data_IF_467689450607
#
_entry.id   IF_467689450607
#
_cell.length_a   1.000
_cell.length_b   1.000
_cell.length_c   1.000
_cell.angle_alpha   90.00
_cell.angle_beta   90.00
_cell.angle_gamma   90.00
#
_symmetry.space_group_name_H-M   'P 1'
#
loop_
_entity.id
_entity.type
_entity.pdbx_description
1 polymer ?
#
# COMPACT_ATOMS: atom_id res chain seq x y z
N UNK A 1 22.73 -26.60 -3.42
CA UNK A 1 22.50 -25.62 -4.34
C UNK A 1 23.05 -24.31 -4.59
N UNK A 2 23.99 -24.32 -5.49
CA UNK A 2 24.48 -22.67 -5.66
C UNK A 2 23.38 -21.73 -6.43
N UNK A 3 23.17 -21.11 -5.98
CA UNK A 3 21.80 -20.03 -6.29
C UNK A 3 22.08 -19.72 -7.63
N UNK A 4 21.63 -19.64 -8.63
CA UNK A 4 21.55 -19.27 -9.79
C UNK A 4 20.54 -18.10 -8.64
N UNK A 5 21.15 -16.66 -9.48
CA UNK A 5 20.09 -15.80 -8.98
C UNK A 5 18.78 -15.93 -9.88
N UNK A 6 18.02 -16.44 -8.52
CA UNK A 6 16.39 -15.95 -8.93
C UNK A 6 16.35 -15.44 -9.71
N UNK A 7 15.62 -15.03 -11.56
CA UNK A 7 15.66 -13.95 -12.05
C UNK A 7 13.91 -14.47 -12.59
N UNK A 8 13.29 -13.36 -12.05
CA UNK A 8 12.40 -13.44 -12.37
C UNK A 8 11.67 -12.88 -13.80
N UNK A 9 10.82 -13.46 -14.87
CA UNK A 9 10.33 -12.61 -15.73
C UNK A 9 10.48 -10.98 -14.97
N UNK A 10 11.06 -9.99 -16.74
CA UNK A 10 11.08 -8.49 -16.30
C UNK A 10 9.40 -8.13 -17.44
N UNK A 11 9.17 -6.98 -16.62
CA UNK A 11 7.81 -6.11 -17.33
C UNK A 11 8.77 -5.61 -18.80
N UNK A 12 7.92 -5.67 -19.59
CA UNK A 12 8.70 -4.62 -21.20
C UNK A 12 8.50 -3.33 -20.76
N UNK A 13 9.33 -3.39 -20.78
CA UNK A 13 9.67 -1.64 -20.58
C UNK A 13 10.55 -1.40 -19.59
N UNK A 14 10.82 -2.32 -18.84
CA UNK A 14 11.70 -1.87 -17.83
C UNK A 14 12.68 -1.43 -17.60
N UNK A 15 13.31 -1.58 -18.84
CA UNK A 15 14.80 -1.23 -19.02
C UNK A 15 14.44 0.67 -19.48
N UNK A 16 13.87 0.82 -20.20
CA UNK A 16 13.32 1.74 -20.83
C UNK A 16 12.84 2.80 -19.51
N UNK A 17 12.01 2.24 -18.62
CA UNK A 17 11.98 3.40 -17.41
C UNK A 17 13.11 3.88 -16.36
N UNK A 18 14.44 2.70 -16.09
CA UNK A 18 15.48 3.37 -15.79
C UNK A 18 15.69 4.59 -16.70
N UNK A 19 16.13 4.53 -18.01
CA UNK A 19 16.34 5.74 -18.74
C UNK A 19 15.73 7.11 -17.86
N UNK A 20 14.53 6.59 -17.69
CA UNK A 20 13.54 7.92 -17.55
C UNK A 20 13.80 8.35 -16.15
N UNK A 21 13.55 7.61 -15.43
CA UNK A 21 13.77 8.47 -14.05
C UNK A 21 15.14 9.23 -13.72
N UNK A 22 14.76 10.08 -12.85
CA UNK A 22 15.84 11.03 -12.54
C UNK A 22 15.37 11.21 -10.85
N UNK A 23 16.65 11.51 -10.05
CA UNK A 23 16.63 11.96 -8.92
C UNK A 23 16.33 13.48 -8.47
N UNK A 24 15.48 13.85 -8.90
CA UNK A 24 14.58 14.99 -8.70
C UNK A 24 12.79 14.64 -8.27
N UNK A 25 12.54 16.24 -7.61
CA UNK A 25 11.02 16.18 -7.23
C UNK A 25 10.29 16.85 -7.84
N UNK A 26 9.23 17.19 -8.32
CA UNK A 26 8.24 17.83 -8.83
C UNK A 26 7.37 17.63 -8.27
N UNK A 27 6.79 17.78 -6.53
CA UNK A 27 5.56 17.50 -5.98
C UNK A 27 4.49 18.41 -6.47
N UNK A 28 3.52 17.74 -6.78
CA UNK A 28 2.56 18.02 -7.36
C UNK A 28 1.04 17.12 -6.69
N UNK A 29 1.13 16.86 -5.33
CA UNK A 29 0.07 16.44 -4.33
C UNK A 29 0.30 17.44 -3.30
N UNK A 30 -0.95 18.25 -3.42
CA UNK A 30 -1.38 19.30 -2.45
C UNK A 30 -1.78 18.88 -0.72
N UNK A 31 -0.36 18.76 -0.36
CA UNK A 31 -1.30 19.10 1.36
C UNK A 31 -2.23 19.45 1.49
N UNK A 32 -3.65 18.94 2.64
CA UNK A 32 -4.88 19.47 2.64
C UNK A 32 -4.98 19.17 4.35
N UNK A 33 -4.50 18.13 5.17
CA UNK A 33 -3.74 18.43 6.46
C UNK A 33 -3.60 17.28 7.33
N UNK A 34 -3.26 16.84 8.35
CA UNK A 34 -2.94 15.90 9.17
C UNK A 34 -3.59 15.76 10.47
N UNK A 35 -3.45 14.34 10.75
CA UNK A 35 -4.60 13.50 11.66
C UNK A 35 -4.00 13.31 12.74
N UNK A 36 -3.16 14.00 13.54
CA UNK A 36 -2.53 13.26 14.67
C UNK A 36 -2.61 12.38 15.66
N UNK A 37 -2.46 11.67 16.36
CA UNK A 37 -2.85 10.20 17.25
C UNK A 37 -3.74 10.51 18.25
N UNK A 38 -3.61 12.45 19.03
CA UNK A 38 -4.77 12.59 20.25
C UNK A 38 -6.35 12.69 19.27
N UNK A 39 -6.13 12.80 18.07
CA UNK A 39 -7.54 13.24 17.50
C UNK A 39 -8.43 11.91 17.25
N UNK A 40 -7.82 11.08 17.24
CA UNK A 40 -8.55 9.38 17.27
C UNK A 40 -8.85 9.19 18.44
N UNK A 41 -10.13 8.93 18.66
CA UNK A 41 -10.74 8.55 20.09
C UNK A 41 -11.82 6.70 19.92
N UNK A 42 -10.51 5.77 20.43
CA UNK A 42 -10.94 4.76 20.08
C UNK A 42 -12.17 4.42 20.95
N UNK A 43 -13.96 4.00 20.19
CA UNK A 43 -14.41 3.26 20.75
C UNK A 43 -14.84 1.71 21.27
N UNK A 44 -13.90 1.23 20.63
CA UNK A 44 -14.06 -0.32 21.63
C UNK A 44 -12.94 -1.20 22.32
N UNK A 45 -11.82 -0.44 22.62
CA UNK A 45 -11.08 -0.60 23.51
C UNK A 45 -10.83 0.14 24.83
N UNK A 46 -10.32 -0.19 25.92
CA UNK A 46 -10.08 0.27 26.81
C UNK A 46 -8.73 1.72 26.73
N UNK A 47 -8.12 1.66 26.07
CA UNK A 47 -7.38 2.75 25.93
C UNK A 47 -7.65 4.06 24.60
N UNK A 48 -8.05 4.81 25.42
CA UNK A 48 -8.97 5.76 24.34
C UNK A 48 -8.23 6.84 23.21
N UNK A 49 -6.86 6.72 23.16
CA UNK A 49 -6.37 7.54 22.02
C UNK A 49 -5.34 6.29 21.30
N UNK A 50 -4.79 6.60 20.31
CA UNK A 50 -3.37 5.60 19.73
C UNK A 50 -2.47 6.39 20.22
N UNK A 51 -1.13 5.58 20.59
CA UNK A 51 0.20 6.43 20.65
C UNK A 51 0.53 6.66 19.34
N UNK A 52 0.67 6.34 18.16
CA UNK A 52 0.57 6.83 16.84
C UNK A 52 -0.55 5.79 15.96
N UNK A 53 -0.74 7.11 14.95
CA UNK A 53 -1.65 6.85 13.86
C UNK A 53 -1.12 7.30 12.31
N UNK A 54 -0.75 6.34 11.98
CA UNK A 54 -0.42 6.61 10.36
C UNK A 54 -0.23 5.37 9.41
N UNK A 55 0.13 5.65 8.06
CA UNK A 55 0.12 4.78 6.80
C UNK A 55 -1.31 4.05 6.53
N UNK A 56 -1.91 5.05 6.71
CA UNK A 56 -3.58 5.21 6.56
C UNK A 56 -3.57 4.80 4.91
N UNK A 57 -5.02 3.66 4.43
CA UNK A 57 -5.81 3.74 3.45
C UNK A 57 -6.98 5.02 3.22
N UNK A 58 -7.50 4.99 2.27
CA UNK A 58 -9.04 5.71 2.40
C UNK A 58 -9.78 5.00 1.34
N UNK A 59 -11.13 4.75 1.56
CA UNK A 59 -12.01 4.83 0.72
C UNK A 59 -12.91 6.37 0.66
N UNK A 60 -13.80 6.18 -0.15
CA UNK A 60 -14.90 7.28 -0.44
C UNK A 60 -16.28 6.83 -0.38
N UNK A 61 -17.23 7.52 0.57
CA UNK A 61 -18.75 7.27 0.48
C UNK A 61 -19.35 8.40 0.17
N UNK A 62 -19.70 8.20 -1.18
CA UNK A 62 -20.26 9.29 -1.81
C UNK A 62 -21.84 9.41 -1.73
N UNK A 63 -22.57 8.99 -1.04
CA UNK A 63 -23.81 9.34 -0.12
C UNK A 63 -23.67 9.66 0.87
N UNK A 64 -22.66 9.30 1.77
CA UNK A 64 -22.73 10.22 3.38
C UNK A 64 -21.36 11.90 3.02
N UNK A 65 -21.16 11.73 2.04
CA UNK A 65 -19.80 12.69 1.53
C UNK A 65 -18.85 12.44 2.79
N UNK A 66 -18.59 11.34 2.72
CA UNK A 66 -16.80 10.88 3.92
C UNK A 66 -16.20 10.17 3.43
N UNK A 67 -14.81 10.48 3.64
CA UNK A 67 -13.59 9.58 3.98
C UNK A 67 -13.52 8.64 4.94
N UNK A 68 -13.91 7.54 4.43
CA UNK A 68 -13.30 6.14 5.42
C UNK A 68 -11.73 6.17 5.59
N UNK A 69 -11.28 6.49 6.72
CA UNK A 69 -10.01 6.03 7.19
C UNK A 69 -10.00 4.49 7.62
N UNK A 70 -8.83 3.80 7.26
CA UNK A 70 -7.90 2.71 7.70
C UNK A 70 -6.71 3.04 8.17
N UNK A 71 -6.22 3.24 9.23
CA UNK A 71 -4.56 3.58 9.66
C UNK A 71 -4.31 2.52 10.55
N UNK A 72 -3.20 2.46 10.42
CA UNK A 72 -2.49 1.68 11.43
C UNK A 72 -2.09 1.89 12.92
N UNK A 73 -2.24 1.42 13.58
CA UNK A 73 -2.10 2.69 14.97
C UNK A 73 -1.45 1.50 15.92
N UNK A 74 -0.56 2.30 17.11
CA UNK A 74 0.27 1.12 18.16
C UNK A 74 -0.12 2.21 19.16
N UNK A 75 -0.72 0.99 19.96
CA UNK A 75 -1.63 0.85 21.04
C UNK A 75 0.04 0.61 22.50
N UNK A 76 0.55 0.03 22.81
CA UNK A 76 1.99 0.12 23.67
C UNK A 76 3.05 0.33 22.41
N UNK A 77 4.07 0.41 23.97
CA UNK A 77 5.60 0.63 22.77
C UNK A 77 6.84 -0.80 23.35
N UNK A 78 6.45 -1.37 23.76
CA UNK A 78 8.07 -2.13 23.72
C UNK A 78 7.99 -3.06 22.56
N UNK A 79 6.85 -4.12 22.08
CA UNK A 79 7.15 -4.62 20.82
C UNK A 79 6.63 -4.08 19.28
N UNK A 80 5.62 -2.93 19.67
CA UNK A 80 5.24 -2.10 18.68
C UNK A 80 4.22 -2.96 18.07
N UNK A 81 3.37 -3.70 18.57
CA UNK A 81 2.08 -4.60 17.97
C UNK A 81 1.47 -3.37 17.74
N UNK A 82 0.74 -3.75 16.00
CA UNK A 82 -0.11 -2.79 15.71
C UNK A 82 -1.38 -3.09 15.22
N UNK A 83 -2.09 -2.22 15.19
CA UNK A 83 -3.96 -3.05 14.88
C UNK A 83 -3.86 -1.75 14.15
N UNK A 84 -5.47 -2.14 13.01
CA UNK A 84 -5.68 -1.32 12.55
C UNK A 84 -7.01 -1.03 12.71
N UNK A 85 -7.32 0.82 12.74
CA UNK A 85 -8.45 1.55 13.31
C UNK A 85 -9.43 2.17 11.80
N UNK A 86 -10.75 1.78 11.92
CA UNK A 86 -11.34 2.53 11.27
C UNK A 86 -12.25 3.65 11.58
N UNK A 87 -12.17 5.04 10.85
CA UNK A 87 -13.41 6.06 11.29
C UNK A 87 -13.37 6.52 9.80
N UNK A 88 -14.47 7.76 10.39
CA UNK A 88 -14.92 8.50 9.26
C UNK A 88 -14.72 9.88 9.44
N UNK A 89 -14.03 10.68 8.33
CA UNK A 89 -14.09 12.25 7.83
C UNK A 89 -14.47 12.96 7.07
N UNK A 90 -15.09 13.63 7.51
CA UNK A 90 -16.68 14.48 6.37
C UNK A 90 -15.48 15.16 5.64
N UNK A 91 -15.86 15.20 4.00
CA UNK A 91 -14.88 15.80 2.87
C UNK A 91 -14.87 17.20 3.20
N UNK A 92 -15.82 17.65 3.44
CA UNK A 92 -15.72 19.33 4.15
C UNK A 92 -14.65 19.37 4.93
N UNK A 93 -14.26 18.42 5.85
CA UNK A 93 -13.27 19.27 7.00
C UNK A 93 -11.85 19.14 6.16
N UNK A 94 -12.12 18.23 5.27
CA UNK A 94 -10.84 18.18 4.66
C UNK A 94 -10.64 19.42 3.61
N UNK A 95 -11.58 20.12 2.83
CA UNK A 95 -11.26 21.23 2.49
C UNK A 95 -11.34 22.48 3.45
N UNK A 96 -11.86 22.25 4.28
CA UNK A 96 -11.87 23.86 5.71
C UNK A 96 -10.70 23.69 6.31
N UNK A 97 -9.94 22.37 5.95
CA UNK A 97 -8.58 22.22 6.69
C UNK A 97 -9.47 21.62 8.24
N UNK A 98 -10.40 21.49 8.44
CA UNK A 98 -10.65 21.23 9.87
C UNK A 98 -9.82 19.79 10.63
N UNK A 99 -9.55 18.60 9.58
CA UNK A 99 -8.84 17.74 9.85
C UNK A 99 -7.74 18.09 10.99
N UNK A 100 -7.49 19.13 10.83
CA UNK A 100 -5.89 19.89 11.45
C UNK A 100 -6.68 20.12 13.34
N UNK A 101 -7.64 20.19 13.56
CA UNK A 101 -8.25 20.33 14.82
C UNK A 101 -9.72 19.53 15.15
N UNK A 102 -10.11 18.64 14.33
CA UNK A 102 -10.95 17.96 15.00
C UNK A 102 -10.67 16.39 15.38
N UNK A 103 -12.02 16.28 16.05
CA UNK A 103 -11.68 14.63 16.75
C UNK A 103 -12.42 13.88 16.10
N UNK A 104 -11.73 12.21 15.42
CA UNK A 104 -12.85 11.66 15.13
C UNK A 104 -12.64 10.18 15.87
N UNK A 105 -14.30 9.77 15.82
CA UNK A 105 -14.35 8.57 16.57
C UNK A 105 -13.81 7.24 15.68
N UNK A 106 -13.58 6.57 16.35
CA UNK A 106 -12.80 5.11 15.13
C UNK A 106 -13.11 3.76 15.76
N UNK A 107 -13.00 2.71 15.24
CA UNK A 107 -12.98 1.44 16.17
C UNK A 107 -11.94 0.28 15.38
N UNK A 108 -10.84 -0.05 16.38
CA UNK A 108 -10.70 -1.11 15.93
C UNK A 108 -11.07 -1.99 15.04
N UNK A 109 -10.86 -2.69 13.65
CA UNK A 109 -11.68 -3.73 13.04
C UNK A 109 -10.69 -4.87 12.51
N UNK A 110 -8.76 -4.36 12.85
CA UNK A 110 -7.96 -5.60 12.45
C UNK A 110 -7.10 -5.07 13.73
N UNK A 111 -6.88 -6.60 14.16
CA UNK A 111 -6.32 -6.92 15.64
C UNK A 111 -5.44 -8.35 15.63
N UNK A 112 -4.07 -8.09 15.97
CA UNK A 112 -3.43 -9.74 15.93
C UNK A 112 -4.22 -10.34 16.32
N UNK A 113 -5.00 -11.87 15.61
CA UNK A 113 -5.15 -12.84 16.08
C UNK A 113 -5.04 -14.39 15.81
N UNK A 114 -3.99 -14.13 14.52
CA UNK A 114 -3.71 -15.76 14.01
C UNK A 114 -1.90 -15.53 14.35
N UNK A 115 -1.23 -16.95 13.71
CA UNK A 115 0.36 -17.20 13.29
C UNK A 115 0.73 -16.45 12.44
N UNK A 116 -0.20 -15.55 11.85
CA UNK A 116 0.43 -14.75 10.16
C UNK A 116 0.43 -12.96 11.03
N UNK A 117 0.03 -12.57 11.68
CA UNK A 117 -0.21 -11.72 12.31
C UNK A 117 -0.18 -11.14 14.43
N UNK A 118 0.33 -12.17 14.60
CA UNK A 118 0.24 -12.10 16.00
C UNK A 118 1.13 -10.75 16.87
N UNK A 119 2.49 -10.50 16.44
CA UNK A 119 3.08 -9.07 16.24
C UNK A 119 2.34 -7.52 15.64
N UNK A 120 1.37 -8.30 14.78
CA UNK A 120 1.01 -6.80 14.43
C UNK A 120 0.24 -6.82 13.11
N UNK A 121 -0.77 -6.35 12.70
CA UNK A 121 -1.45 -5.35 11.62
C UNK A 121 -1.00 -4.80 11.23
N UNK A 122 0.04 -4.41 10.17
CA UNK A 122 0.61 -3.11 9.46
C UNK A 122 0.39 -3.25 8.16
N UNK A 123 0.05 -1.39 7.93
CA UNK A 123 0.19 -0.81 6.59
C UNK A 123 -0.92 -0.81 5.78
N UNK A 124 -2.22 -1.00 6.02
CA UNK A 124 -3.69 -1.18 5.42
C UNK A 124 -3.62 -0.61 3.96
N UNK A 125 -3.94 -1.69 2.66
CA UNK A 125 -4.62 -0.82 1.46
C UNK A 125 -5.74 -1.52 0.99
N UNK A 126 -7.04 -0.83 1.31
CA UNK A 126 -8.19 -1.10 1.00
C UNK A 126 -8.82 -0.52 -0.45
N UNK A 127 -9.43 -1.61 -0.59
CA UNK A 127 -9.59 -1.59 -2.60
C UNK A 127 -11.02 -2.34 -2.87
N UNK A 128 -11.86 -2.30 -3.72
CA UNK A 128 -12.92 -3.27 -4.33
C UNK A 128 -12.36 -3.22 -5.55
N UNK A 129 -12.94 -5.08 -5.24
CA UNK A 129 -13.15 -5.95 -6.16
C UNK A 129 -14.46 -7.08 -6.23
N UNK A 130 -14.89 -7.01 -7.45
CA UNK A 130 -16.36 -7.71 -7.52
C UNK A 130 -17.40 -7.07 -6.53
N UNK A 131 -16.93 -5.25 -6.64
CA UNK A 131 -18.00 -4.51 -5.71
C UNK A 131 -17.77 -4.97 -4.25
N UNK A 132 -17.52 -5.77 -3.68
CA UNK A 132 -17.06 -5.76 -1.81
C UNK A 132 -15.55 -5.51 -1.91
N UNK A 133 -15.38 -5.19 -0.38
CA UNK A 133 -14.08 -4.87 -0.13
C UNK A 133 -13.51 -5.36 0.35
N UNK A 134 -12.11 -5.17 0.17
CA UNK A 134 -10.75 -5.68 0.04
C UNK A 134 -10.04 -4.62 1.19
N UNK A 135 -9.07 -5.73 1.81
CA UNK A 135 -8.24 -4.88 2.77
C UNK A 135 -6.80 -5.98 2.39
N UNK A 136 -5.94 -5.62 2.33
CA UNK A 136 -4.16 -6.00 2.29
C UNK A 136 -3.52 -5.69 3.06
N UNK A 137 -3.09 -6.26 4.10
CA UNK A 137 -2.27 -5.65 4.76
C UNK A 137 -0.86 -6.59 5.61
N UNK A 138 0.22 -5.95 6.00
CA UNK A 138 1.33 -7.04 6.53
C UNK A 138 1.08 -6.78 7.67
N UNK A 139 1.25 -8.62 7.60
CA UNK A 139 1.30 -9.11 8.58
C UNK A 139 2.25 -9.70 9.81
N UNK A 140 2.28 -9.39 10.65
CA UNK A 140 3.78 -9.84 10.93
C UNK A 140 3.57 -11.45 11.98
N UNK A 141 4.42 -11.99 11.43
CA UNK A 141 4.01 -13.71 12.12
C UNK A 141 4.79 -13.76 12.97
N UNK A 142 4.85 -14.88 13.87
CA UNK A 142 4.83 -15.88 14.64
C UNK A 142 6.73 -15.65 14.32
N UNK A 143 7.25 -15.56 13.38
CA UNK A 143 8.62 -15.93 12.93
C UNK A 143 9.22 -14.10 13.37
N UNK A 144 8.33 -13.13 13.47
CA UNK A 144 9.12 -11.59 13.03
C UNK A 144 10.06 -11.37 14.24
N UNK A 145 10.12 -11.86 15.56
CA UNK A 145 11.14 -11.60 15.99
C UNK A 145 11.58 -12.92 16.81
N UNK A 146 11.51 -14.14 15.60
CA UNK A 146 11.98 -15.39 15.93
C UNK A 146 13.85 -15.16 15.24
N UNK A 147 14.29 -16.10 15.42
CA UNK A 147 15.82 -16.32 14.87
C UNK A 147 15.34 -16.95 13.55
N UNK A 148 14.50 -17.73 13.05
CA UNK A 148 14.03 -17.86 11.75
C UNK A 148 13.62 -16.71 11.02
N UNK A 149 14.18 -16.88 9.53
CA UNK A 149 14.62 -15.35 8.79
C UNK A 149 13.65 -16.19 7.57
N UNK A 150 12.38 -17.26 7.73
CA UNK A 150 11.50 -17.31 6.56
C UNK A 150 9.99 -16.73 7.37
N UNK A 151 9.39 -15.80 6.15
CA UNK A 151 8.07 -15.49 6.21
C UNK A 151 7.71 -14.65 7.65
N UNK A 152 8.65 -13.70 8.20
CA UNK A 152 8.83 -13.17 9.13
C UNK A 152 7.52 -12.01 9.08
N UNK A 153 7.12 -11.50 7.58
CA UNK A 153 5.86 -10.82 7.73
C UNK A 153 5.29 -11.67 6.15
N UNK A 154 3.94 -11.76 6.21
CA UNK A 154 3.40 -12.01 5.29
C UNK A 154 1.87 -11.53 4.87
N UNK A 155 1.61 -10.94 3.62
CA UNK A 155 0.77 -10.00 3.01
C UNK A 155 -0.59 -11.00 3.35
N UNK A 156 -1.87 -10.07 4.25
CA UNK A 156 -2.85 -10.92 4.79
C UNK A 156 -4.32 -10.16 4.35
N UNK A 157 -4.93 -10.51 3.63
CA UNK A 157 -6.30 -10.35 3.33
C UNK A 157 -7.47 -10.36 3.62
N UNK A 158 -7.79 -9.05 4.31
CA UNK A 158 -9.51 -9.27 5.00
C UNK A 158 -10.13 -8.99 3.95
N UNK A 159 -11.54 -9.36 4.01
CA UNK A 159 -12.64 -8.68 3.09
C UNK A 159 -14.00 -8.15 4.20
N UNK A 160 -14.28 -7.38 3.82
CA UNK A 160 -15.57 -7.12 4.56
C UNK A 160 -16.85 -7.77 4.28
N UNK A 161 -17.44 -8.01 5.49
CA UNK A 161 -18.79 -8.52 5.17
C UNK A 161 -20.06 -8.06 5.42
N UNK A 162 -21.02 -7.99 4.29
CA UNK A 162 -21.72 -6.42 4.72
C UNK A 162 -23.07 -6.96 5.94
N UNK A 163 -23.42 -8.55 6.01
CA UNK A 163 -24.03 -8.80 6.58
C UNK A 163 -23.54 -8.58 8.49
N UNK A 164 -22.56 -9.24 8.28
CA UNK A 164 -21.67 -9.36 10.23
C UNK A 164 -21.33 -7.65 9.85
N UNK A 165 -21.38 -6.57 9.05
CA UNK A 165 -20.68 -5.56 9.40
C UNK A 165 -19.26 -5.65 9.76
N UNK A 166 -18.44 -6.36 9.48
CA UNK A 166 -17.22 -7.04 10.27
C UNK A 166 -16.04 -7.41 9.35
N UNK A 167 -14.90 -7.03 9.04
CA UNK A 167 -13.84 -7.67 8.55
C UNK A 167 -13.48 -8.81 8.38
N UNK A 168 -13.15 -9.61 7.63
CA UNK A 168 -12.81 -11.28 7.64
C UNK A 168 -11.89 -11.52 7.34
N UNK A 169 -10.80 -11.79 8.02
CA UNK A 169 -9.14 -12.51 7.49
C UNK A 169 -9.38 -13.87 6.57
N UNK A 170 -9.23 -13.51 5.48
CA UNK A 170 -9.53 -14.98 4.07
C UNK A 170 -8.24 -15.28 3.32
N UNK A 171 -7.17 -14.42 3.19
CA UNK A 171 -6.11 -15.13 2.45
C UNK A 171 -4.60 -15.09 2.97
N UNK A 172 -4.20 -15.87 3.15
CA UNK A 172 -2.64 -15.48 3.40
C UNK A 172 -1.96 -15.40 2.06
N UNK A 173 -1.10 -14.67 1.35
CA UNK A 173 -0.65 -14.60 0.33
C UNK A 173 0.92 -15.31 0.62
N UNK A 174 1.91 -16.17 0.30
CA UNK A 174 2.53 -17.27 0.27
C UNK A 174 3.34 -17.47 -1.18
N UNK A 175 4.59 -16.77 -1.32
CA UNK A 175 5.51 -16.94 -1.78
C UNK A 175 5.92 -18.59 -2.39
N UNK A 176 6.25 -18.95 -3.73
CA UNK A 176 6.16 -20.21 -3.95
C UNK A 176 7.48 -20.54 -3.81
N UNK A 177 8.27 -21.31 -2.71
CA UNK A 177 9.51 -22.10 -2.79
C UNK A 177 10.45 -22.61 -4.08
N UNK A 178 9.55 -22.60 -5.22
CA UNK A 178 9.86 -23.17 -6.29
C UNK A 178 10.06 -22.22 -7.23
N UNK A 179 9.55 -21.07 -7.26
CA UNK A 179 9.45 -19.38 -7.96
C UNK A 179 10.29 -18.53 -7.27
N UNK A 180 10.72 -18.44 -5.61
CA UNK A 180 10.92 -16.86 -5.29
C UNK A 180 12.15 -17.80 -4.22
N UNK A 181 12.21 -19.11 -4.04
CA UNK A 181 13.16 -19.75 -2.82
C UNK A 181 12.63 -19.17 -1.92
N UNK A 182 13.29 -19.27 -0.34
CA UNK A 182 13.00 -18.67 0.69
C UNK A 182 12.99 -17.65 0.63
N UNK A 183 11.36 -16.80 1.10
CA UNK A 183 11.22 -15.04 1.29
C UNK A 183 11.22 -15.14 2.76
N UNK A 184 12.20 -14.01 3.41
CA UNK A 184 12.38 -13.65 4.68
C UNK A 184 11.34 -12.81 4.83
N UNK A 185 10.69 -11.88 4.25
CA UNK A 185 9.50 -10.87 4.74
C UNK A 185 8.99 -11.05 3.09
N UNK A 186 7.55 -10.50 2.56
CA UNK A 186 6.43 -10.13 1.65
C UNK A 186 5.87 -8.97 2.55
N UNK A 187 5.90 -7.78 1.53
CA UNK A 187 4.91 -6.37 2.49
C UNK A 187 4.27 -5.44 0.88
N UNK A 188 3.60 -4.54 1.18
CA UNK A 188 3.57 -3.86 -0.13
C UNK A 188 2.54 -3.84 -0.85
N UNK A 189 1.16 -4.42 -0.40
CA UNK A 189 1.09 -5.95 -1.36
C UNK A 189 -0.47 -5.39 -1.46
N UNK A 190 -1.43 -5.44 -2.58
CA UNK A 190 -2.85 -5.61 -2.49
C UNK A 190 -3.54 -6.43 -4.00
N UNK A 191 -4.55 -6.66 -3.96
CA UNK A 191 -4.90 -7.39 -5.19
C UNK A 191 -6.02 -6.34 -5.98
N UNK A 192 -5.74 -6.54 -7.59
CA UNK A 192 -6.33 -5.86 -8.64
C UNK A 192 -7.12 -6.83 -9.67
N UNK A 193 -8.32 -6.51 -9.97
CA UNK A 193 -8.87 -7.00 -10.87
C UNK A 193 -9.21 -6.42 -12.23
N UNK A 194 -8.71 -6.78 -13.14
CA UNK A 194 -8.79 -6.35 -14.44
C UNK A 194 -10.56 -6.16 -14.76
N UNK A 195 -10.87 -5.62 -15.81
CA UNK A 195 -12.10 -5.43 -16.41
C UNK A 195 -12.57 -6.77 -16.77
N UNK A 196 -12.01 -7.58 -17.61
CA UNK A 196 -11.57 -8.84 -18.21
C UNK A 196 -12.29 -10.25 -16.86
N UNK A 197 -12.15 -9.69 -15.32
CA UNK A 197 -12.02 -10.70 -14.30
C UNK A 197 -10.76 -11.41 -14.10
N UNK A 198 -9.86 -11.05 -14.86
CA UNK A 198 -8.80 -11.30 -14.27
C UNK A 198 -7.84 -10.82 -13.21
N UNK A 199 -6.94 -11.53 -12.32
CA UNK A 199 -6.61 -11.41 -10.77
C UNK A 199 -5.27 -11.46 -10.89
N UNK A 200 -4.92 -9.98 -10.34
CA UNK A 200 -3.65 -9.72 -10.50
C UNK A 200 -3.25 -9.57 -8.95
N UNK A 201 -2.15 -9.90 -8.21
CA UNK A 201 -1.17 -9.70 -6.97
C UNK A 201 -0.13 -8.38 -7.11
N UNK A 202 -0.16 -7.33 -6.27
CA UNK A 202 0.91 -6.68 -6.44
C UNK A 202 1.33 -6.63 -5.46
N UNK A 203 3.06 -7.03 -4.74
CA UNK A 203 3.87 -7.34 -3.90
C UNK A 203 5.45 -7.00 -4.22
N UNK A 204 6.15 -7.02 -2.52
CA UNK A 204 7.40 -6.61 -2.80
C UNK A 204 8.36 -7.85 -1.68
N UNK A 205 8.27 -9.34 -2.19
CA UNK A 205 8.99 -10.26 -1.56
C UNK A 205 10.59 -9.27 -1.38
N UNK A 206 11.27 -9.87 0.10
CA UNK A 206 12.55 -9.59 0.43
C UNK A 206 13.19 -11.06 0.47
N UNK A 207 13.69 -11.90 -0.52
CA UNK A 207 14.39 -12.78 -0.83
C UNK A 207 15.90 -13.15 -0.43
N UNK A 208 15.89 -13.97 0.71
CA UNK A 208 16.57 -14.88 0.83
C UNK A 208 18.24 -14.40 0.45
N UNK A 209 18.40 -13.93 -0.08
CA UNK A 209 19.71 -13.04 -1.11
C UNK A 209 19.79 -11.91 -0.80
N UNK A 210 19.14 -11.57 0.22
CA UNK A 210 18.90 -10.15 0.90
C UNK A 210 18.24 -9.06 -0.10
N UNK A 211 17.90 -9.36 -1.43
CA UNK A 211 17.20 -8.31 -2.53
C UNK A 211 15.83 -8.01 -2.43
N UNK A 212 15.43 -6.88 -2.54
CA UNK A 212 13.63 -6.34 -2.60
C UNK A 212 13.18 -6.65 -4.19
N UNK A 213 12.01 -7.04 -4.07
CA UNK A 213 11.48 -7.26 -5.13
C UNK A 213 10.40 -6.72 -5.94
N UNK A 214 10.14 -5.48 -6.59
CA UNK A 214 8.87 -4.99 -7.05
C UNK A 214 8.22 -6.01 -8.03
N UNK A 215 7.16 -6.47 -7.68
CA UNK A 215 6.60 -7.66 -8.43
C UNK A 215 5.16 -7.70 -8.71
N UNK A 216 4.59 -8.31 -10.04
CA UNK A 216 3.32 -8.47 -10.03
C UNK A 216 2.73 -10.20 -10.43
N UNK A 217 1.84 -10.51 -9.78
CA UNK A 217 1.40 -11.80 -10.14
C UNK A 217 0.20 -11.98 -10.24
N UNK A 218 0.49 -12.91 -11.17
CA UNK A 218 -1.49 -13.64 -11.95
C UNK A 218 -1.24 -14.36 -10.65
N UNK A 219 -2.67 -14.02 -10.43
CA UNK A 219 -3.27 -15.15 -9.71
C UNK A 219 -4.91 -15.88 -10.30
N UNK A 220 -5.12 -17.14 -9.63
CA UNK A 220 -6.62 -17.67 -10.58
C UNK A 220 -7.55 -17.06 -9.65
N UNK A 221 -8.96 -16.14 -10.52
CA UNK A 221 -9.69 -15.88 -9.85
C UNK A 221 -10.87 -16.12 -8.62
N UNK A 222 -10.79 -17.70 -9.23
CA UNK A 222 -11.36 -18.45 -8.50
C UNK A 222 -11.45 -18.50 -7.02
N UNK A 223 -10.02 -17.97 -6.52
CA UNK A 223 -9.97 -17.75 -4.79
C UNK A 223 -10.68 -16.72 -4.17
N UNK A 224 -11.17 -15.98 -5.50
CA UNK A 224 -12.23 -15.20 -4.61
C UNK A 224 -13.86 -15.63 -4.57
N UNK A 225 -14.19 -16.99 -4.98
CA UNK A 225 -15.78 -17.31 -4.92
C UNK A 225 -15.92 -18.10 -3.71
N UNK A 226 -14.27 -17.79 -2.91
CA UNK A 226 -14.67 -18.97 -1.38
C UNK A 226 -15.50 -18.42 -0.28
N UNK A 227 -16.92 -18.80 0.16
CA UNK A 227 -17.15 -18.28 1.18
C UNK A 227 -16.94 -18.65 2.56
N UNK A 228 -16.03 -19.31 2.91
CA UNK A 228 -14.96 -19.91 3.58
C UNK A 228 -14.87 -18.84 5.06
N UNK A 229 -15.53 -19.68 6.13
CA UNK A 229 -14.69 -18.39 7.05
C UNK A 229 -13.44 -18.94 7.61
N UNK A 230 -12.50 -19.50 7.58
CA UNK A 230 -11.47 -20.04 7.93
C UNK A 230 -10.19 -19.32 6.83
N UNK A 231 -9.08 -19.05 7.48
CA UNK A 231 -8.43 -18.18 6.78
C UNK A 231 -7.33 -19.83 5.75
N UNK A 232 -7.43 -19.25 4.31
CA UNK A 232 -6.64 -20.34 3.13
C UNK A 232 -5.19 -19.29 2.61
N UNK A 233 -4.36 -20.37 2.88
CA UNK A 233 -3.11 -19.73 2.39
C UNK A 233 -3.23 -19.81 0.91
N UNK A 234 -2.70 -19.05 -0.27
CA UNK A 234 -2.80 -18.79 -1.57
C UNK A 234 -1.57 -18.90 -1.36
N UNK A 235 -0.67 -20.34 -2.31
CA UNK A 235 0.51 -20.14 -2.65
C UNK A 235 0.69 -19.36 -4.21
N UNK A 236 1.27 -18.46 -4.30
CA UNK A 236 2.12 -17.68 -5.28
C UNK A 236 2.62 -18.23 -5.90
N UNK A 237 2.89 -18.65 -7.33
CA UNK A 237 3.36 -19.42 -8.43
C UNK A 237 3.76 -18.64 -9.63
N UNK A 238 3.77 -17.00 -9.34
CA UNK A 238 4.02 -16.05 -10.84
C UNK A 238 4.66 -15.26 -10.34
N UNK A 239 5.33 -14.44 -11.39
CA UNK A 239 6.39 -13.47 -10.99
C UNK A 239 6.88 -12.44 -11.86
N UNK A 240 6.34 -11.18 -11.98
CA UNK A 240 7.08 -10.83 -13.21
C UNK A 240 7.29 -9.86 -12.42
N UNK A 241 8.78 -8.68 -12.38
CA UNK A 241 9.52 -7.77 -11.97
C UNK A 241 9.49 -6.69 -12.68
N UNK A 242 8.58 -5.91 -12.13
CA UNK A 242 8.29 -4.47 -12.64
C UNK A 242 9.55 -3.58 -13.28
N UNK A 243 10.26 -3.29 -11.79
CA UNK A 243 11.17 -2.39 -12.18
C UNK A 243 12.81 -2.56 -10.84
N UNK A 244 13.67 -1.95 -11.27
CA UNK A 244 14.33 -2.27 -10.28
C UNK A 244 14.77 -0.97 -9.49
N UNK A 245 15.40 -0.67 -9.04
CA UNK A 245 15.73 0.49 -7.91
C UNK A 245 16.89 1.21 -8.47
N UNK A 246 16.66 2.80 -8.96
CA UNK A 246 18.12 3.66 -9.25
C UNK A 246 19.26 3.68 -8.47
N UNK A 247 20.78 3.88 -9.11
CA UNK A 247 21.23 3.76 -7.95
C UNK A 247 21.83 4.81 -6.87
N UNK A 248 20.65 5.60 -6.78
CA UNK A 248 19.99 6.61 -5.73
C UNK A 248 19.02 6.43 -5.08
N UNK A 249 18.27 5.03 -5.35
CA UNK A 249 17.50 4.24 -4.40
C UNK A 249 18.50 3.43 -3.78
N UNK A 250 17.16 3.03 -2.62
CA UNK A 250 17.57 2.10 -1.72
C UNK A 250 16.70 1.03 -1.66
N UNK A 251 15.49 0.89 -1.68
CA UNK A 251 14.18 0.26 -1.86
C UNK A 251 13.20 0.50 -2.18
N UNK A 252 11.93 -0.18 -3.46
CA UNK A 252 10.91 0.09 -3.95
C UNK A 252 9.90 -0.77 -3.28
N UNK A 253 8.63 -0.26 -3.49
CA UNK A 253 6.97 -0.76 -2.91
C UNK A 253 6.46 -0.40 -3.13
N UNK A 254 5.34 -0.77 -3.68
CA UNK A 254 3.92 -0.44 -3.97
C UNK A 254 3.16 0.33 -2.73
N UNK A 255 2.80 1.42 -3.33
CA UNK A 255 1.58 1.91 -2.41
C UNK A 255 0.08 1.63 -2.43
N UNK A 256 -0.94 2.14 -3.25
CA UNK A 256 -2.07 1.75 -3.62
C UNK A 256 -2.59 1.81 -4.95
N UNK A 257 -3.34 1.22 -5.38
CA UNK A 257 -3.82 1.54 -6.95
C UNK A 257 -4.48 2.31 -7.12
N UNK A 258 -4.21 3.86 -7.78
CA UNK A 258 -4.27 5.28 -7.68
C UNK A 258 -6.46 5.10 -8.70
N UNK A 259 -5.85 5.05 -9.79
CA UNK A 259 -7.34 4.60 -10.53
C UNK A 259 -7.08 3.64 -11.51
N UNK A 260 -7.69 2.91 -11.98
CA UNK A 260 -8.48 2.13 -13.36
C UNK A 260 -8.58 2.68 -14.81
N UNK A 261 -7.93 2.66 -15.54
CA UNK A 261 -7.89 3.47 -16.63
C UNK A 261 -8.19 2.54 -18.12
N UNK A 262 -9.78 2.29 -18.05
CA UNK A 262 -10.13 1.36 -18.97
C UNK A 262 -9.96 -0.07 -18.08
N UNK A 263 -10.48 -1.03 -18.88
CA UNK A 263 -10.40 -2.32 -18.93
C UNK A 263 -8.84 -3.24 -18.58
N UNK A 264 -7.57 -2.20 -19.02
CA UNK A 264 -6.70 -3.26 -19.15
C UNK A 264 -5.66 -2.36 -18.56
N UNK A 265 -5.58 -1.33 -17.73
CA UNK A 265 -4.41 -0.50 -17.86
C UNK A 265 -4.77 0.20 -16.22
N UNK A 266 -4.09 0.36 -15.27
CA UNK A 266 -3.30 0.59 -14.19
C UNK A 266 -2.70 1.69 -13.91
N UNK A 267 -2.86 2.35 -12.89
CA UNK A 267 -2.13 3.74 -12.54
C UNK A 267 -1.83 3.27 -11.24
N UNK A 268 -0.36 3.28 -10.49
CA UNK A 268 -0.10 3.43 -9.44
C UNK A 268 0.67 4.13 -9.11
N UNK A 269 0.84 4.44 -7.40
CA UNK A 269 1.97 5.01 -6.70
C UNK A 269 3.17 3.66 -6.30
N UNK A 270 4.33 4.29 -5.95
CA UNK A 270 5.62 3.72 -5.96
C UNK A 270 6.36 4.48 -5.10
N UNK A 271 6.60 4.00 -3.76
CA UNK A 271 7.55 4.55 -2.43
C UNK A 271 8.39 3.95 -3.05
N UNK A 272 9.62 5.29 -3.25
CA UNK A 272 11.18 4.93 -3.41
C UNK A 272 11.72 5.33 -2.04
N UNK A 273 12.62 4.67 -1.32
CA UNK A 273 13.89 5.35 -0.39
C UNK A 273 14.88 5.70 -0.79
N UNK A 274 15.43 7.03 -0.76
CA UNK A 274 16.85 7.54 -1.13
C UNK A 274 17.96 6.68 -0.48
N UNK A 275 19.26 6.62 -1.33
CA UNK A 275 19.71 5.52 -0.98
C UNK A 275 20.96 6.54 0.52
N UNK A 276 21.04 7.76 0.22
CA UNK A 276 21.88 8.54 0.97
C UNK A 276 21.76 8.93 2.17
N UNK A 277 20.16 9.68 2.56
CA UNK A 277 19.75 10.36 3.23
C UNK A 277 18.06 9.76 3.92
N UNK A 278 18.01 8.57 3.12
CA UNK A 278 16.95 7.72 3.29
C UNK A 278 15.21 8.20 3.72
N UNK A 279 15.10 9.46 2.55
CA UNK A 279 14.17 9.82 2.72
C UNK A 279 13.16 9.45 1.80
N UNK A 280 11.51 9.24 2.47
CA UNK A 280 11.11 8.58 1.47
C UNK A 280 10.33 9.31 0.02
N UNK A 281 10.34 8.93 -0.77
CA UNK A 281 9.62 10.11 -2.14
C UNK A 281 8.78 8.70 -3.18
N UNK A 282 8.40 9.74 -3.63
CA UNK A 282 6.72 9.11 -4.39
C UNK A 282 7.03 9.13 -5.65
N UNK A 283 7.08 8.28 -7.02
CA UNK A 283 6.75 8.47 -8.50
C UNK A 283 5.27 7.76 -8.58
N UNK A 284 5.18 7.70 -9.77
CA UNK A 284 3.83 7.13 -10.61
C UNK A 284 3.89 5.90 -11.49
N UNK A 285 3.41 5.09 -12.05
CA UNK A 285 3.42 3.95 -12.89
C UNK A 285 2.07 3.72 -13.66
N UNK A 286 2.36 3.51 -14.89
CA UNK A 286 1.08 3.08 -15.95
C UNK A 286 1.49 1.84 -15.76
N UNK A 287 1.05 0.86 -16.09
CA UNK A 287 0.67 -0.68 -16.15
C UNK A 287 -0.18 -1.23 -16.78
N UNK A 288 -0.03 -1.95 -18.21
CA UNK A 288 -1.37 -2.41 -19.05
C UNK A 288 -0.83 -4.18 -18.75
N UNK A 289 -1.68 -4.78 -18.07
CA UNK A 289 -1.87 -6.20 -17.58
C UNK A 289 -2.59 -7.10 -18.51
N UNK A 290 -2.34 -8.07 -19.47
CA UNK A 290 -2.74 -9.35 -20.45
C UNK A 290 -2.12 -10.74 -19.85
N UNK A 291 -2.87 -11.10 -20.66
CA UNK A 291 -2.77 -12.72 -20.45
C UNK A 291 -0.86 -13.41 -20.77
N UNK A 292 -0.03 -13.03 -21.50
CA UNK A 292 1.20 -13.28 -21.47
C UNK A 292 2.33 -12.03 -21.16
N UNK A 293 1.83 -10.84 -20.95
CA UNK A 293 2.49 -9.59 -20.56
C UNK A 293 2.13 -8.54 -19.46
N UNK A 294 2.66 -8.37 -18.45
CA UNK A 294 2.53 -6.74 -17.91
C UNK A 294 3.59 -6.15 -18.13
N UNK A 295 3.08 -4.81 -19.12
CA UNK A 295 4.20 -3.82 -19.54
C UNK A 295 3.96 -2.83 -18.76
N UNK A 296 5.23 -2.10 -18.63
CA UNK A 296 5.45 -0.64 -18.55
C UNK A 296 5.36 0.14 -19.46
N UNK A 297 4.21 0.96 -19.23
CA UNK A 297 3.67 1.92 -20.33
C UNK A 297 3.88 3.29 -20.02
N UNK A 298 4.27 3.76 -18.79
CA UNK A 298 5.03 4.74 -18.20
C UNK A 298 5.23 4.59 -16.72
N UNK A 299 6.60 6.08 -16.38
CA UNK A 299 6.90 6.21 -14.95
C UNK A 299 6.92 7.52 -15.46
N UNK A 300 6.64 8.29 -14.03
CA UNK A 300 7.13 9.51 -14.22
C UNK A 300 8.41 9.82 -13.97
N UNK A 301 9.31 11.05 -14.52
CA UNK A 301 10.38 11.32 -14.87
C UNK A 301 10.83 11.67 -13.39
N UNK A 302 10.69 12.25 -12.34
CA UNK A 302 10.18 13.34 -11.09
C UNK A 302 9.66 12.21 -10.36
N UNK A 303 10.00 12.38 -8.93
CA UNK A 303 8.78 11.78 -7.50
C UNK A 303 8.05 13.35 -7.98
N UNK A 304 6.62 12.69 -7.62
CA UNK A 304 5.59 13.47 -7.78
C UNK A 304 5.12 13.76 -6.27
N UNK A 305 5.96 13.07 -4.86
CA UNK A 305 5.64 13.88 -3.86
C UNK A 305 7.01 13.42 -3.07
N UNK A 306 7.51 14.21 -2.05
CA UNK A 306 8.83 14.74 -0.98
C UNK A 306 8.12 15.16 0.06
N UNK A 307 8.73 14.67 1.36
CA UNK A 307 8.51 15.16 2.58
C UNK A 307 9.11 16.52 2.87
N UNK A 308 8.09 17.50 3.18
CA UNK A 308 8.35 19.04 2.88
C UNK A 308 7.61 19.79 4.01
N UNK A 309 6.45 19.44 4.90
CA UNK A 309 6.06 20.00 6.10
C UNK A 309 6.63 19.44 7.57
N UNK A 310 6.85 20.07 8.17
CA UNK A 310 6.78 19.89 9.68
C UNK A 310 6.77 18.42 10.36
N UNK A 311 5.44 17.75 10.01
CA UNK A 311 5.11 16.45 10.57
C UNK A 311 5.59 15.40 9.46
N UNK A 312 6.23 15.64 8.49
CA UNK A 312 6.06 14.77 7.95
C UNK A 312 8.06 14.32 7.64
N UNK A 313 8.55 15.56 8.36
CA UNK A 313 10.06 15.47 9.02
C UNK A 313 10.62 14.95 10.46
N UNK A 314 9.68 14.96 10.92
CA UNK A 314 9.79 15.21 12.18
C UNK A 314 8.81 13.55 12.92
N UNK A 315 9.00 12.74 13.38
CA UNK A 315 8.31 11.90 14.08
C UNK A 315 9.63 10.58 14.04
N UNK A 316 8.64 9.29 14.70
CA UNK A 316 9.12 8.00 14.97
C UNK A 316 10.14 7.83 13.54
N UNK A 317 9.91 8.41 12.40
CA UNK A 317 10.53 7.69 11.32
C UNK A 317 10.68 9.36 10.60
N UNK A 318 11.74 10.24 10.49
CA UNK A 318 12.19 11.54 10.48
C UNK A 318 12.28 11.10 8.08
N UNK A 319 11.89 12.69 7.66
CA UNK A 319 11.78 12.42 6.03
C UNK A 319 10.61 11.29 5.64
N UNK A 320 9.75 10.99 6.23
CA UNK A 320 8.66 9.97 5.45
C UNK A 320 7.67 10.26 5.32
N UNK A 321 7.15 9.81 3.97
CA UNK A 321 5.83 10.15 3.43
C UNK A 321 5.49 8.85 2.99
N UNK A 322 4.20 8.33 3.34
CA UNK A 322 4.28 6.60 2.99
C UNK A 322 2.68 6.46 2.36
N UNK A 323 2.17 6.49 1.03
CA UNK A 323 0.56 6.63 0.99
C UNK A 323 0.70 5.17 1.16
N UNK A 324 -0.82 4.79 1.68
CA UNK A 324 -1.40 4.01 1.34
C UNK A 324 -2.62 3.69 0.91
N UNK A 325 -3.20 4.65 0.69
CA UNK A 325 -4.86 4.71 0.11
C UNK A 325 -4.52 6.36 -1.25
N UNK A 326 -5.45 5.69 -1.98
CA UNK A 326 -6.12 7.04 -3.11
C UNK A 326 -7.51 6.57 -3.51
N UNK A 327 -8.28 7.68 -3.68
CA UNK A 327 -9.47 7.64 -3.88
C UNK A 327 -9.80 8.82 -4.75
N UNK A 328 -10.44 8.60 -5.79
CA UNK A 328 -11.43 9.77 -6.41
C UNK A 328 -12.59 9.90 -5.49
N UNK A 329 -12.58 11.54 -5.52
CA UNK A 329 -13.50 12.08 -5.11
C UNK A 329 -14.10 12.84 -6.11
N UNK A 330 -13.63 13.17 -7.21
CA UNK A 330 -14.63 14.01 -8.05
C UNK A 330 -13.70 13.38 -9.50
N UNK A 331 -13.73 14.08 -10.82
CA UNK A 331 -13.58 13.96 -12.05
C UNK A 331 -11.91 13.65 -12.05
N UNK A 332 -11.59 14.91 -11.75
CA UNK A 332 -9.90 15.13 -11.70
C UNK A 332 -9.24 14.87 -10.42
N UNK A 333 -9.92 14.75 -9.21
CA UNK A 333 -8.96 15.12 -8.06
C UNK A 333 -9.16 13.54 -6.92
N UNK A 334 -7.88 13.48 -6.85
CA UNK A 334 -7.50 12.08 -5.58
C UNK A 334 -7.50 12.25 -4.47
N UNK A 335 -7.99 11.85 -3.38
CA UNK A 335 -7.15 12.40 -2.24
C UNK A 335 -5.97 11.06 -2.07
N UNK A 336 -5.12 11.65 -1.41
CA UNK A 336 -3.68 10.20 -0.69
C UNK A 336 -4.10 10.97 0.59
N UNK A 337 -4.10 9.74 0.99
CA UNK A 337 -3.37 9.30 2.25
C UNK A 337 -2.53 8.40 2.65
N UNK A 338 -1.75 9.16 3.60
CA UNK A 338 0.06 8.33 3.49
C UNK A 338 0.14 8.65 5.64
N UNK A 339 0.98 7.91 5.50
CA UNK A 339 1.91 8.41 6.40
C UNK A 339 2.49 9.26 6.65
N UNK A 340 3.08 9.85 7.70
CA UNK A 340 3.98 10.95 7.99
C UNK A 340 4.97 10.57 8.71
N UNK A 341 6.24 10.81 8.91
CA UNK A 341 6.68 10.36 9.95
C UNK A 341 6.90 9.28 10.87
N UNK A 342 6.23 8.14 10.28
CA UNK A 342 5.57 7.06 11.17
C UNK A 342 4.73 7.21 12.04
N UNK A 343 4.32 8.73 12.45
CA UNK A 343 3.46 8.76 13.48
C UNK A 343 2.02 9.67 13.38
N UNK A 344 1.77 10.17 12.38
CA UNK A 344 0.63 10.97 12.05
C UNK A 344 0.01 10.34 10.86
N UNK A 345 -0.97 10.65 10.09
CA UNK A 345 -1.72 10.61 9.55
C UNK A 345 -1.85 11.92 8.14
N UNK A 346 -1.47 11.85 6.88
CA UNK A 346 -1.45 12.90 6.63
C UNK A 346 -3.12 12.83 5.38
N UNK A 347 -3.10 14.24 4.93
CA UNK A 347 -4.12 13.68 3.59
C UNK A 347 -3.45 14.67 2.69
N UNK A 348 -3.74 14.47 1.59
CA UNK A 348 -3.28 15.58 0.04
C UNK A 348 -4.02 15.33 -0.93
N UNK A 349 -4.31 15.66 -2.00
CA UNK A 349 -5.30 15.86 -2.97
C UNK A 349 -4.15 16.16 -4.59
N UNK A 350 -4.33 15.08 -4.97
CA UNK A 350 -3.49 15.35 -6.60
C UNK A 350 -4.66 15.17 -7.71
N UNK A 351 -4.16 15.86 -8.90
CA UNK A 351 -5.09 16.33 -9.89
C UNK A 351 -4.40 14.98 -11.00
N UNK A 352 -5.39 14.36 -11.63
CA UNK A 352 -5.68 13.56 -12.12
C UNK A 352 -4.94 14.37 -13.92
N UNK A 353 -5.52 14.79 -13.78
CA UNK A 353 -4.78 16.12 -15.26
C UNK A 353 -3.22 16.38 -14.81
N UNK A 354 -2.83 16.50 -13.65
CA UNK A 354 -1.30 16.68 -13.51
C UNK A 354 -0.37 15.45 -13.47
N UNK A 355 -1.26 14.73 -13.16
CA UNK A 355 -0.32 13.38 -12.97
C UNK A 355 -0.34 12.51 -14.30
N UNK A 356 -1.43 12.58 -15.42
CA UNK A 356 -1.29 12.46 -16.77
C UNK A 356 0.20 12.97 -17.78
N UNK A 357 -0.27 14.04 -17.32
CA UNK A 357 0.66 15.41 -18.11
C UNK A 357 2.26 14.82 -17.43
N UNK A 358 2.84 14.23 -16.07
CA UNK A 358 3.85 13.70 -15.77
C UNK A 358 3.76 12.15 -16.03
N UNK A 359 2.76 11.70 -16.16
CA UNK A 359 3.18 10.36 -17.14
C UNK A 359 3.24 10.37 -18.33
N UNK A 360 2.72 11.66 -19.01
CA UNK A 360 2.81 11.22 -20.78
C UNK A 360 4.34 12.25 -20.57
N UNK A 361 5.33 12.38 -20.06
CA UNK A 361 6.58 12.88 -20.33
C UNK A 361 7.67 11.69 -20.16
N UNK A 362 6.85 10.52 -19.14
CA UNK A 362 7.96 9.47 -19.19
C UNK A 362 7.53 8.48 -19.76
N UNK A 363 6.34 8.51 -21.09
CA UNK A 363 6.08 7.57 -21.61
C UNK A 363 7.15 6.74 -22.43
N UNK A 364 6.78 5.26 -22.45
CA UNK A 364 8.00 3.92 -22.78
C UNK A 364 7.17 3.73 -24.35
N UNK A 365 8.10 3.41 -25.64
CA UNK A 365 8.00 3.07 -26.65
C UNK A 365 8.23 1.97 -27.20
#
# INVERSE_FOLDING_TARGET
MVIASLRFKRAIGSEEAKKIRRNETEDIVRRYGVISPNRITIHNYPVSHPITAFNASVTYDEEEDVLKIYARIILGYYMYVSSIIEFEVPLHDLFNGYVNINSYVGRIIIYPSTKYDVWGTEDPRVYKVRGKLYMTYTGRSINYFSPIRVNRTVPVTAVYDETLRNWIKRFVFIPSANVFGRIITDKDAFLHEMGDGRLYFLHRPHLIDDTLRLVVSKLDPKILSTDEMRIKEIEIVDAVEVLDVMPFEGKLGWATPLVNMGDKKLITLIHATDRERLVYRVFAAQLSLSDDEVVLEAVTPRYIMEPTTPYELIGDRPLTIFPCGAVKISKDEVVISYGAADYMIGLGILSLNNLMAELDKGRIY
#
